data_IF_992865023264
#
_entry.id   IF_992865023264
#
_cell.length_a   1.000
_cell.length_b   1.000
_cell.length_c   1.000
_cell.angle_alpha   90.00
_cell.angle_beta   90.00
_cell.angle_gamma   90.00
#
_symmetry.space_group_name_H-M   'P 1'
#
loop_
_entity.id
_entity.type
_entity.pdbx_description
1 polymer ?
#
# COMPACT_ATOMS: atom_id res chain seq x y z
N UNK A 1 6.97 -48.97 -60.52
CA UNK A 1 6.79 -50.22 -58.92
C UNK A 1 5.47 -49.60 -58.35
N UNK A 2 4.55 -50.56 -58.48
CA UNK A 2 3.62 -49.90 -57.88
C UNK A 2 3.49 -50.65 -56.49
N UNK A 3 3.57 -49.85 -55.08
CA UNK A 3 3.94 -50.67 -53.78
C UNK A 3 2.90 -51.99 -53.74
N UNK A 4 2.81 -52.74 -52.94
CA UNK A 4 1.78 -53.87 -52.45
C UNK A 4 0.63 -52.88 -51.21
N UNK A 5 -0.67 -53.49 -51.50
CA UNK A 5 -1.45 -52.66 -50.52
C UNK A 5 -0.69 -52.28 -49.02
N UNK A 6 -0.41 -53.79 -48.44
CA UNK A 6 -0.40 -53.85 -47.10
C UNK A 6 0.93 -53.35 -46.86
N UNK A 7 1.75 -52.50 -47.37
CA UNK A 7 2.80 -51.70 -47.09
C UNK A 7 2.55 -50.01 -47.32
N UNK A 8 1.07 -49.73 -48.47
CA UNK A 8 0.82 -48.71 -48.26
C UNK A 8 0.02 -48.51 -46.74
N UNK A 9 -0.47 -49.40 -46.66
CA UNK A 9 -1.35 -49.28 -45.49
C UNK A 9 -0.41 -49.34 -44.14
N UNK A 10 0.32 -49.80 -44.77
CA UNK A 10 1.68 -49.56 -43.01
C UNK A 10 2.36 -48.17 -43.11
N UNK A 11 2.04 -47.87 -44.12
CA UNK A 11 3.11 -46.45 -44.57
C UNK A 11 2.10 -45.15 -43.93
N UNK A 12 1.19 -45.67 -44.50
CA UNK A 12 0.21 -44.53 -43.93
C UNK A 12 -0.06 -44.53 -42.52
N UNK A 13 -0.49 -45.55 -41.25
CA UNK A 13 -0.12 -45.90 -40.24
C UNK A 13 0.80 -44.86 -39.72
N UNK A 14 2.21 -45.67 -39.81
CA UNK A 14 3.66 -44.77 -39.17
C UNK A 14 3.29 -43.29 -39.94
N UNK A 15 3.06 -42.62 -40.78
CA UNK A 15 2.67 -41.56 -41.01
C UNK A 15 1.89 -40.72 -39.92
N UNK A 16 0.61 -41.03 -39.85
CA UNK A 16 0.00 -40.94 -38.68
C UNK A 16 0.52 -40.94 -37.66
N UNK A 17 0.89 -42.21 -36.55
CA UNK A 17 1.97 -41.92 -35.83
C UNK A 17 3.01 -41.10 -35.44
N UNK A 18 3.63 -40.68 -36.42
CA UNK A 18 5.02 -40.11 -36.30
C UNK A 18 4.16 -38.62 -36.45
N UNK A 19 2.83 -38.31 -37.33
CA UNK A 19 2.44 -36.85 -37.15
C UNK A 19 1.88 -36.25 -35.57
N UNK A 20 1.14 -37.55 -35.13
CA UNK A 20 0.58 -37.51 -33.46
C UNK A 20 1.64 -37.52 -32.74
N UNK A 21 2.73 -38.01 -32.55
CA UNK A 21 4.01 -37.94 -31.73
C UNK A 21 4.80 -36.52 -32.09
N UNK A 22 4.47 -36.52 -33.36
CA UNK A 22 5.08 -34.72 -33.44
C UNK A 22 4.12 -33.48 -32.93
N UNK A 23 2.83 -33.35 -32.74
CA UNK A 23 1.89 -33.25 -31.87
C UNK A 23 1.88 -32.88 -30.65
N UNK A 24 2.54 -34.19 -30.07
CA UNK A 24 2.60 -34.27 -28.91
C UNK A 24 3.99 -34.06 -28.03
N UNK A 25 5.35 -33.97 -29.22
CA UNK A 25 6.35 -33.73 -28.64
C UNK A 25 5.72 -31.80 -28.47
N UNK A 26 5.52 -31.15 -29.90
CA UNK A 26 5.03 -29.98 -29.82
C UNK A 26 4.69 -29.46 -28.04
N UNK A 27 3.41 -30.03 -28.27
CA UNK A 27 2.75 -29.69 -26.92
C UNK A 27 3.28 -29.90 -25.51
N UNK A 28 4.19 -30.87 -25.62
CA UNK A 28 5.19 -30.89 -24.53
C UNK A 28 6.39 -29.49 -24.14
N UNK A 29 6.51 -29.57 -25.85
CA UNK A 29 8.08 -28.11 -25.41
C UNK A 29 7.41 -27.27 -25.02
N UNK A 30 5.91 -26.46 -25.49
CA UNK A 30 5.38 -25.85 -25.04
C UNK A 30 5.31 -25.67 -23.87
N UNK A 31 4.61 -27.05 -23.02
CA UNK A 31 4.76 -27.22 -21.41
C UNK A 31 5.78 -26.90 -20.77
N UNK A 32 6.82 -27.27 -20.93
CA UNK A 32 8.00 -27.23 -20.23
C UNK A 32 8.67 -25.58 -20.68
N UNK A 33 8.43 -24.77 -21.64
CA UNK A 33 8.31 -23.56 -21.74
C UNK A 33 7.72 -22.76 -20.99
N UNK A 34 6.33 -23.01 -20.46
CA UNK A 34 5.54 -22.48 -20.25
C UNK A 34 5.95 -22.70 -18.44
N UNK A 35 6.17 -23.66 -17.73
CA UNK A 35 6.88 -23.84 -16.73
C UNK A 35 7.96 -23.07 -16.45
N UNK A 36 8.81 -23.53 -17.77
CA UNK A 36 10.20 -22.43 -16.87
C UNK A 36 9.84 -20.80 -17.19
N UNK A 37 8.99 -19.99 -17.87
CA UNK A 37 8.52 -19.04 -17.60
C UNK A 37 8.03 -18.59 -16.34
N UNK A 38 6.92 -19.72 -15.45
CA UNK A 38 6.84 -19.40 -14.65
C UNK A 38 7.89 -19.70 -13.17
N UNK A 39 8.35 -20.45 -13.17
CA UNK A 39 9.53 -20.49 -12.73
C UNK A 39 10.42 -19.15 -12.61
N UNK A 40 10.83 -18.41 -13.90
CA UNK A 40 11.57 -17.00 -14.10
C UNK A 40 11.15 -15.82 -13.44
N UNK A 41 9.70 -15.86 -13.31
CA UNK A 41 8.55 -14.93 -12.51
C UNK A 41 9.06 -14.88 -11.55
N UNK A 42 9.37 -13.42 -10.95
CA UNK A 42 9.53 -12.96 -9.82
C UNK A 42 9.10 -11.90 -9.40
N UNK A 43 9.40 -10.77 -8.13
CA UNK A 43 8.85 -9.75 -7.78
C UNK A 43 9.16 -8.70 -8.54
N UNK A 44 9.94 -8.62 -9.55
CA UNK A 44 10.71 -7.53 -10.32
C UNK A 44 9.90 -7.28 -11.81
N UNK A 45 9.63 -8.75 -12.45
CA UNK A 45 9.16 -9.50 -13.31
C UNK A 45 7.93 -9.23 -13.36
N UNK A 46 7.13 -9.47 -12.53
CA UNK A 46 5.60 -9.92 -12.21
C UNK A 46 4.82 -9.08 -11.02
N UNK A 47 3.44 -9.42 -10.82
CA UNK A 47 2.75 -8.82 -9.61
C UNK A 47 2.94 -10.37 -8.66
N UNK A 48 3.92 -10.63 -8.60
CA UNK A 48 4.35 -11.71 -7.38
C UNK A 48 5.08 -11.30 -6.34
N UNK A 49 4.50 -10.92 -4.92
CA UNK A 49 4.97 -10.11 -3.82
C UNK A 49 6.88 -10.86 -3.63
N UNK A 50 7.21 -9.45 -2.85
CA UNK A 50 9.00 -9.62 -2.84
C UNK A 50 9.17 -11.25 -2.06
N UNK A 51 7.85 -11.22 -1.07
CA UNK A 51 7.99 -12.54 -0.20
C UNK A 51 8.27 -14.12 -1.00
N UNK A 52 7.56 -14.38 -2.22
CA UNK A 52 7.64 -15.19 -2.90
C UNK A 52 9.05 -15.78 -3.31
N UNK A 53 9.89 -14.34 -3.33
CA UNK A 53 11.13 -14.53 -4.40
C UNK A 53 12.37 -15.62 -3.46
N UNK A 54 11.94 -15.64 -2.03
CA UNK A 54 12.72 -16.92 -1.71
C UNK A 54 14.00 -16.42 -1.15
N UNK A 55 14.79 -16.86 0.07
CA UNK A 55 15.83 -16.34 0.05
C UNK A 55 17.11 -16.36 -0.53
N UNK A 56 17.45 -17.13 -1.77
CA UNK A 56 18.46 -17.15 -2.68
C UNK A 56 18.70 -15.96 -3.42
N UNK A 57 17.84 -14.92 -3.31
CA UNK A 57 17.64 -14.21 -4.48
C UNK A 57 18.96 -12.98 -4.23
N UNK A 58 18.82 -12.50 -5.24
CA UNK A 58 20.21 -11.37 -5.20
C UNK A 58 19.76 -9.90 -4.92
N UNK A 59 20.21 -9.45 -3.67
CA UNK A 59 19.71 -8.35 -3.59
C UNK A 59 18.93 -7.10 -4.46
N UNK A 60 17.42 -7.07 -4.55
CA UNK A 60 16.80 -5.99 -5.32
C UNK A 60 17.60 -4.68 -5.61
N UNK A 61 18.16 -5.04 -6.66
CA UNK A 61 18.43 -3.62 -7.28
C UNK A 61 16.87 -2.95 -7.25
N UNK A 62 16.40 -1.74 -6.26
CA UNK A 62 15.49 -1.27 -6.66
C UNK A 62 14.87 -0.72 -8.39
N UNK A 63 14.04 -1.20 -8.79
CA UNK A 63 13.76 -0.98 -9.69
C UNK A 63 12.81 0.19 -9.78
N UNK A 64 13.53 1.20 -9.60
CA UNK A 64 12.88 2.49 -9.23
C UNK A 64 12.99 3.12 -10.68
N UNK A 65 11.82 4.20 -11.12
CA UNK A 65 11.50 4.75 -12.37
C UNK A 65 12.29 5.58 -12.63
N UNK A 66 12.90 6.09 -11.76
CA UNK A 66 14.27 7.05 -11.68
C UNK A 66 15.32 6.00 -12.25
N UNK A 67 15.92 6.63 -13.16
CA UNK A 67 17.46 5.76 -13.94
C UNK A 67 18.36 6.03 -12.50
N UNK A 68 19.23 5.03 -12.70
CA UNK A 68 20.67 5.10 -11.74
C UNK A 68 21.26 6.32 -12.12
N UNK A 69 21.22 6.91 -11.00
CA UNK A 69 21.67 8.63 -10.69
C UNK A 69 23.34 8.49 -10.78
N UNK A 70 23.81 7.46 -10.72
CA UNK A 70 25.33 6.79 -10.56
C UNK A 70 25.31 7.23 -9.30
N UNK A 71 24.56 7.82 -8.16
CA UNK A 71 25.04 8.48 -6.84
C UNK A 71 25.33 7.36 -5.82
N UNK A 72 26.42 7.48 -5.04
CA UNK A 72 26.23 6.11 -3.85
C UNK A 72 24.79 6.42 -2.95
N UNK A 73 24.43 4.79 -2.31
CA UNK A 73 23.62 5.42 -1.64
C UNK A 73 23.90 5.82 -0.24
N UNK A 74 23.14 6.44 0.44
CA UNK A 74 23.31 7.54 1.56
C UNK A 74 22.82 9.17 1.27
N UNK A 75 22.64 9.83 2.27
CA UNK A 75 23.11 11.19 2.09
C UNK A 75 24.04 11.78 0.94
N UNK A 76 23.31 12.33 0.05
CA UNK A 76 24.35 13.56 -0.89
C UNK A 76 24.82 14.82 -0.55
N UNK A 77 25.70 15.11 -1.14
CA UNK A 77 26.39 16.04 -0.77
C UNK A 77 25.51 17.99 -0.72
N UNK A 78 25.01 18.17 -0.03
CA UNK A 78 23.83 19.54 0.26
C UNK A 78 22.84 18.63 0.41
N UNK A 79 22.44 17.63 1.00
CA UNK A 79 21.07 16.87 1.51
C UNK A 79 21.49 17.37 2.80
N UNK A 80 20.03 17.94 3.17
CA UNK A 80 19.67 18.81 4.57
C UNK A 80 19.51 17.38 5.31
N UNK A 81 20.83 16.96 6.53
CA UNK A 81 20.50 15.96 7.23
C UNK A 81 19.62 16.12 7.59
N UNK A 82 18.59 15.35 8.57
CA UNK A 82 18.15 15.50 9.99
C UNK A 82 18.82 15.02 11.45
N UNK A 83 19.74 16.06 11.40
CA UNK A 83 20.29 16.06 12.94
C UNK A 83 19.71 16.10 13.74
N UNK A 84 19.89 15.45 15.12
CA UNK A 84 18.95 16.09 16.37
C UNK A 84 19.65 17.47 16.82
N UNK A 85 18.74 18.52 16.75
CA UNK A 85 19.27 20.04 16.87
C UNK A 85 18.89 20.63 18.62
N UNK A 86 19.92 20.92 19.15
CA UNK A 86 19.58 21.80 20.80
C UNK A 86 18.33 22.26 20.47
N UNK A 87 17.46 21.98 21.00
CA UNK A 87 16.25 23.20 21.87
C UNK A 87 16.67 24.64 22.76
N UNK A 88 16.06 25.42 22.36
CA UNK A 88 16.03 26.64 22.92
C UNK A 88 15.92 26.51 24.83
N UNK A 89 14.52 25.89 25.15
CA UNK A 89 14.22 25.69 26.50
C UNK A 89 14.40 24.55 26.37
N UNK A 90 15.05 23.87 27.57
CA UNK A 90 15.58 22.11 27.51
C UNK A 90 14.54 22.23 29.04
N UNK A 91 13.77 21.23 29.49
CA UNK A 91 12.94 20.37 30.67
C UNK A 91 14.03 20.75 31.96
N UNK A 92 14.96 20.58 32.33
CA UNK A 92 15.97 20.67 33.15
C UNK A 92 17.23 20.94 32.45
N UNK A 93 18.00 21.94 33.70
CA UNK A 93 19.16 22.41 33.08
C UNK A 93 19.88 21.87 34.43
N UNK A 94 20.85 21.29 34.60
CA UNK A 94 22.23 20.63 35.36
C UNK A 94 23.10 21.53 35.30
N UNK A 95 23.73 22.25 36.20
CA UNK A 95 24.88 22.71 36.08
C UNK A 95 26.06 21.89 36.24
N UNK A 96 27.04 22.26 36.32
CA UNK A 96 28.30 20.81 36.54
C UNK A 96 29.39 22.28 36.55
N UNK A 97 30.08 22.22 37.70
CA UNK A 97 31.30 22.92 38.05
C UNK A 97 32.53 22.26 38.28
N UNK A 98 33.64 23.20 37.97
CA UNK A 98 34.87 22.07 38.15
C UNK A 98 35.31 22.90 39.84
N UNK A 99 36.01 22.03 40.95
CA UNK A 99 36.48 21.95 41.77
C UNK A 99 37.43 22.77 41.83
N UNK A 100 38.76 22.53 40.76
CA UNK A 100 40.10 22.98 40.82
C UNK A 100 40.28 23.10 38.80
N UNK A 101 41.61 23.72 39.37
CA UNK A 101 41.78 24.34 37.98
C UNK A 101 42.77 22.88 37.59
N UNK A 102 42.25 22.73 36.47
CA UNK A 102 43.11 21.38 35.69
C UNK A 102 44.64 21.52 35.63
N UNK A 103 45.16 22.66 35.31
CA UNK A 103 46.37 23.49 35.06
C UNK A 103 47.72 23.35 36.52
N UNK A 104 46.61 24.12 37.67
CA UNK A 104 47.72 24.05 38.73
C UNK A 104 46.93 23.98 40.25
N UNK A 105 45.91 22.98 39.64
CA UNK A 105 45.35 22.58 41.29
C UNK A 105 44.35 23.27 42.00
N UNK A 106 44.61 24.53 41.77
CA UNK A 106 43.97 25.63 42.59
C UNK A 106 42.46 25.60 42.79
N UNK A 107 41.66 25.66 43.99
CA UNK A 107 40.80 25.95 43.70
C UNK A 107 39.77 27.04 42.83
N UNK A 108 38.74 26.61 41.91
CA UNK A 108 37.79 27.31 41.25
C UNK A 108 36.85 28.11 42.30
N UNK A 109 36.16 27.60 43.67
CA UNK A 109 35.19 28.53 44.31
C UNK A 109 35.31 29.91 43.77
N UNK A 110 36.02 31.02 44.04
CA UNK A 110 36.14 32.07 43.59
C UNK A 110 36.64 32.65 42.31
N UNK A 111 36.98 31.77 41.13
CA UNK A 111 37.10 31.75 40.05
C UNK A 111 35.61 32.95 39.03
N UNK A 112 35.58 33.59 38.02
CA UNK A 112 34.78 33.97 37.27
C UNK A 112 34.26 33.11 36.44
N UNK A 113 33.40 32.67 35.86
CA UNK A 113 32.78 31.94 34.82
C UNK A 113 32.72 32.63 33.56
N UNK A 114 33.51 32.37 32.81
CA UNK A 114 33.82 32.96 31.61
C UNK A 114 32.60 32.83 30.44
N UNK A 115 32.14 31.66 30.46
CA UNK A 115 31.04 30.67 29.16
C UNK A 115 30.78 29.52 30.13
N UNK A 116 30.04 28.85 28.71
CA UNK A 116 28.89 27.59 29.55
C UNK A 116 29.22 27.01 27.72
N UNK A 117 29.96 25.66 27.76
CA UNK A 117 29.54 24.91 26.82
C UNK A 117 27.99 23.69 27.46
N UNK A 118 27.09 23.65 26.44
CA UNK A 118 25.80 23.15 26.46
C UNK A 118 26.15 22.17 26.00
N UNK A 119 25.52 20.90 26.01
CA UNK A 119 24.74 19.39 25.86
C UNK A 119 23.92 19.03 26.18
N UNK A 120 23.29 18.81 25.41
CA UNK A 120 21.63 18.01 26.13
C UNK A 120 21.24 16.94 25.27
N UNK A 121 20.93 15.66 26.46
CA UNK A 121 20.24 14.74 26.18
C UNK A 121 18.58 14.72 26.21
N UNK A 122 18.26 13.84 25.29
CA UNK A 122 16.70 13.41 24.83
C UNK A 122 16.61 12.37 24.79
N UNK A 123 15.78 12.17 26.17
CA UNK A 123 15.33 10.89 27.22
C UNK A 123 13.86 10.74 26.84
N UNK A 124 13.32 9.32 27.31
CA UNK A 124 11.86 9.47 27.56
C UNK A 124 11.86 9.46 28.90
N UNK A 125 10.49 10.42 28.91
CA UNK A 125 10.04 10.04 31.01
C UNK A 125 10.34 8.79 31.06
N UNK A 126 9.99 8.67 32.63
CA UNK A 126 9.84 6.95 33.14
C UNK A 126 8.17 6.82 32.61
N UNK A 127 7.60 6.01 31.88
CA UNK A 127 6.38 5.43 31.63
C UNK A 127 5.71 4.99 32.80
N UNK A 128 4.54 5.82 33.13
CA UNK A 128 3.72 5.05 34.13
C UNK A 128 2.75 5.14 33.40
N UNK A 129 1.29 5.25 34.25
CA UNK A 129 0.07 5.02 34.39
C UNK A 129 -0.29 6.50 35.31
N UNK A 130 -0.56 7.64 35.43
CA UNK A 130 -1.43 8.91 36.18
C UNK A 130 -3.23 7.81 36.31
N UNK A 131 -3.11 7.93 38.00
CA UNK A 131 -4.38 7.25 38.17
C UNK A 131 -4.94 8.50 39.26
N UNK A 132 -5.94 8.56 38.53
CA UNK A 132 -7.17 9.61 39.36
C UNK A 132 -8.17 9.04 40.30
N UNK A 133 -8.47 9.47 41.01
CA UNK A 133 -9.47 9.13 41.83
C UNK A 133 -10.49 10.34 41.75
N UNK A 134 -11.93 9.97 41.44
CA UNK A 134 -13.26 10.17 41.64
C UNK A 134 -14.07 10.16 42.93
N UNK A 135 -14.14 11.15 43.58
CA UNK A 135 -14.98 10.91 44.69
C UNK A 135 -16.12 11.68 45.09
N UNK A 136 -17.44 10.78 44.80
CA UNK A 136 -18.66 11.47 44.73
C UNK A 136 -19.24 11.55 46.70
N UNK A 137 -19.20 12.64 46.86
CA UNK A 137 -19.50 12.88 48.63
C UNK A 137 -21.05 12.65 48.60
N UNK A 138 -21.26 12.25 49.78
CA UNK A 138 -22.30 11.79 50.14
C UNK A 138 -22.90 12.50 51.35
N UNK A 139 -23.80 13.63 50.99
CA UNK A 139 -24.56 14.61 51.74
C UNK A 139 -26.20 13.64 52.67
N UNK A 140 -26.19 14.10 53.83
CA UNK A 140 -27.37 14.42 54.68
C UNK A 140 -28.35 15.70 54.70
N UNK A 141 -29.01 15.72 54.12
CA UNK A 141 -29.94 16.72 54.07
C UNK A 141 -30.19 17.27 55.33
N UNK A 142 -29.70 18.55 55.95
CA UNK A 142 -30.21 19.07 57.81
C UNK A 142 -31.89 19.07 57.18
N UNK A 143 -32.36 19.69 56.25
CA UNK A 143 -34.06 19.74 56.38
C UNK A 143 -34.91 18.44 56.22
N UNK A 144 -34.89 17.73 55.45
CA UNK A 144 -35.38 16.52 55.15
C UNK A 144 -34.95 15.27 55.36
N UNK A 145 -33.83 15.08 56.26
CA UNK A 145 -32.56 14.17 56.35
C UNK A 145 -32.34 13.33 55.51
N UNK A 146 -33.16 12.89 54.09
CA UNK A 146 -32.66 12.63 52.96
C UNK A 146 -31.51 12.77 52.69
N UNK A 147 -30.48 11.78 51.64
CA UNK A 147 -29.37 11.09 51.32
C UNK A 147 -29.36 11.50 49.90
N UNK A 148 -28.30 12.12 49.48
CA UNK A 148 -28.03 12.17 48.42
C UNK A 148 -26.20 12.32 48.05
N UNK A 149 -26.29 11.76 47.12
CA UNK A 149 -24.70 11.21 46.77
C UNK A 149 -24.40 12.31 45.17
N UNK A 150 -23.56 13.29 44.57
CA UNK A 150 -23.16 13.73 44.36
C UNK A 150 -22.66 13.13 42.96
N UNK A 151 -22.94 13.61 41.41
CA UNK A 151 -23.23 12.80 40.05
C UNK A 151 -21.23 12.60 39.98
N UNK A 152 -20.88 11.25 39.37
CA UNK A 152 -19.55 11.57 38.84
C UNK A 152 -19.81 12.20 37.16
N UNK A 153 -18.15 13.34 36.63
CA UNK A 153 -17.93 13.16 35.89
C UNK A 153 -18.44 12.25 34.54
N UNK A 154 -18.91 12.72 33.77
CA UNK A 154 -19.11 12.04 32.23
C UNK A 154 -18.06 11.12 31.77
N UNK A 155 -18.29 9.79 31.80
CA UNK A 155 -17.30 8.72 31.22
C UNK A 155 -16.79 8.16 32.64
N UNK A 156 -17.01 8.52 33.90
CA UNK A 156 -16.65 8.04 34.69
C UNK A 156 -17.81 6.99 35.37
N UNK A 157 -18.00 5.64 35.00
CA UNK A 157 -18.92 4.76 35.13
C UNK A 157 -18.52 3.23 36.17
N UNK A 158 -17.52 3.43 36.68
CA UNK A 158 -16.58 2.44 36.92
C UNK A 158 -15.95 2.58 38.27
N UNK A 159 -15.93 1.94 38.91
CA UNK A 159 -14.66 1.96 40.18
C UNK A 159 -13.53 1.91 39.79
N UNK A 160 -13.20 1.13 38.92
CA UNK A 160 -12.20 1.05 38.43
C UNK A 160 -12.33 0.94 36.70
N UNK A 161 -11.39 1.65 36.01
CA UNK A 161 -11.55 2.12 34.47
C UNK A 161 -10.16 2.47 33.86
N UNK A 162 -9.58 1.94 32.94
CA UNK A 162 -8.65 2.62 31.92
C UNK A 162 -9.26 4.10 31.16
N UNK A 163 -8.63 4.97 31.26
CA UNK A 163 -8.39 6.25 30.60
C UNK A 163 -8.54 6.33 29.03
N UNK A 164 -9.08 7.27 28.42
CA UNK A 164 -9.38 7.33 27.02
C UNK A 164 -7.66 7.38 26.38
N UNK A 165 -6.84 8.06 26.72
CA UNK A 165 -5.28 8.11 26.43
C UNK A 165 -4.83 6.56 26.28
N UNK A 166 -5.06 5.53 27.58
CA UNK A 166 -4.63 3.95 27.26
C UNK A 166 -5.25 2.69 26.05
N UNK A 167 -7.23 3.52 26.28
CA UNK A 167 -7.19 2.91 25.14
C UNK A 167 -7.20 3.39 23.93
N UNK A 168 -6.78 4.54 23.50
CA UNK A 168 -6.53 4.66 22.27
C UNK A 168 -4.78 4.41 22.13
N UNK A 169 -3.51 4.66 22.78
CA UNK A 169 -2.46 3.55 22.67
C UNK A 169 -2.93 2.18 22.09
N UNK A 170 -3.34 1.43 22.63
CA UNK A 170 -3.91 0.05 22.77
C UNK A 170 -4.42 0.07 20.91
N UNK A 171 -5.37 0.75 20.80
CA UNK A 171 -5.94 0.71 19.25
C UNK A 171 -5.16 0.92 18.58
N UNK A 172 -4.42 2.13 18.76
CA UNK A 172 -2.93 2.42 18.02
C UNK A 172 -1.91 1.49 17.46
N UNK A 173 -1.77 0.88 18.65
CA UNK A 173 -0.66 -0.28 18.80
C UNK A 173 -1.23 -1.78 18.18
N UNK A 174 -2.51 -1.82 18.46
CA UNK A 174 -2.95 -2.80 17.51
C UNK A 174 -3.69 -2.84 15.69
N UNK A 175 -4.33 -1.72 15.62
CA UNK A 175 -4.46 -1.17 14.31
C UNK A 175 -3.38 -0.68 13.46
N UNK A 176 -2.94 0.16 13.88
CA UNK A 176 -1.67 1.41 13.24
C UNK A 176 -0.53 0.31 12.94
N UNK A 177 -0.02 -0.47 14.04
CA UNK A 177 1.31 -0.94 14.14
C UNK A 177 0.91 -2.30 14.03
N UNK A 178 -0.63 -3.38 13.68
CA UNK A 178 -0.39 -4.16 13.75
C UNK A 178 -0.52 -5.44 14.59
N UNK A 179 0.10 -5.06 16.25
CA UNK A 179 0.89 -5.90 17.14
C UNK A 179 -0.44 -6.68 17.57
N UNK A 180 -0.74 -8.26 17.86
CA UNK A 180 -1.57 -9.08 18.26
C UNK A 180 -1.96 -8.09 19.74
N UNK A 181 -3.18 -8.74 19.74
CA UNK A 181 -3.88 -8.25 20.81
C UNK A 181 -3.30 -8.75 22.57
N UNK A 182 -2.69 -9.51 22.40
CA UNK A 182 -2.56 -10.08 23.60
C UNK A 182 -1.11 -9.54 24.46
N UNK A 183 -0.17 -9.44 22.78
CA UNK A 183 1.51 -8.26 23.09
C UNK A 183 0.82 -7.14 23.22
N UNK A 184 -0.38 -6.20 23.09
CA UNK A 184 -0.19 -5.18 22.68
C UNK A 184 -0.63 -5.16 24.75
N UNK A 185 -1.54 -5.75 24.91
CA UNK A 185 -1.49 -6.46 26.54
C UNK A 185 -0.25 -6.06 27.74
N UNK A 186 0.65 -6.74 26.57
CA UNK A 186 2.32 -7.33 27.37
C UNK A 186 3.11 -5.86 27.00
N UNK A 187 2.81 -5.23 25.56
CA UNK A 187 3.45 -3.63 25.51
C UNK A 187 3.27 -2.88 26.79
N UNK A 188 1.59 -2.83 26.85
CA UNK A 188 1.08 -1.76 27.57
C UNK A 188 1.54 -1.98 29.21
N UNK A 189 1.88 -3.63 29.73
CA UNK A 189 1.67 -3.58 30.73
C UNK A 189 3.73 -3.29 31.08
N UNK A 190 3.95 -3.39 30.14
CA UNK A 190 5.88 -3.74 30.17
C UNK A 190 6.18 -1.92 30.37
N UNK A 191 6.06 -1.09 29.37
CA UNK A 191 6.46 -0.08 29.32
C UNK A 191 5.51 0.92 30.26
N UNK A 192 3.89 0.80 30.77
CA UNK A 192 3.49 1.86 31.60
C UNK A 192 3.23 1.25 32.55
N UNK A 193 3.24 -0.20 33.28
CA UNK A 193 2.29 -0.96 34.26
C UNK A 193 1.14 -1.16 34.37
N UNK A 194 0.61 -1.26 33.07
CA UNK A 194 -0.96 -2.03 33.07
C UNK A 194 -1.31 -3.22 33.02
N UNK A 195 -0.22 -3.96 33.83
CA UNK A 195 -0.60 -5.66 34.23
C UNK A 195 -1.90 -6.68 34.21
N UNK A 196 -2.57 -5.71 34.32
CA UNK A 196 -3.85 -6.35 33.99
C UNK A 196 -4.62 -6.03 33.07
N UNK A 197 -4.09 -6.13 31.89
CA UNK A 197 -5.01 -5.02 30.66
C UNK A 197 -5.01 -6.58 29.68
N UNK A 198 -6.31 -6.55 29.99
CA UNK A 198 -7.07 -8.28 28.69
C UNK A 198 -6.90 -7.72 27.72
N UNK A 199 -6.29 -8.55 26.42
CA UNK A 199 -6.93 -8.48 25.05
C UNK A 199 -8.13 -9.08 24.58
N UNK A 200 -9.23 -9.08 25.12
CA UNK A 200 -10.42 -8.56 25.21
C UNK A 200 -11.35 -7.12 25.01
N UNK A 201 -10.49 -6.75 25.75
CA UNK A 201 -10.79 -5.28 26.21
C UNK A 201 -10.17 -4.32 25.08
N UNK A 202 -8.67 -4.41 24.50
CA UNK A 202 -8.05 -4.43 22.92
C UNK A 202 -9.13 -4.55 22.41
N UNK A 203 -9.75 -5.40 22.12
CA UNK A 203 -10.97 -5.71 21.11
C UNK A 203 -12.26 -4.52 20.93
N UNK A 204 -12.38 -4.71 22.15
CA UNK A 204 -13.88 -4.04 22.88
C UNK A 204 -13.56 -2.64 22.48
N UNK A 205 -12.52 -2.02 23.10
CA UNK A 205 -11.84 -0.87 22.71
C UNK A 205 -11.93 -0.22 20.99
N UNK A 206 -11.43 -1.28 20.22
CA UNK A 206 -11.59 -1.11 18.94
C UNK A 206 -12.82 -1.14 18.04
N UNK A 207 -13.68 -1.51 18.67
CA UNK A 207 -14.84 -1.62 18.10
C UNK A 207 -15.63 -0.92 18.58
N UNK A 208 -15.71 -0.15 19.72
CA UNK A 208 -16.11 0.79 20.36
C UNK A 208 -15.81 2.32 19.07
N UNK A 209 -14.48 2.48 19.45
CA UNK A 209 -13.75 3.28 18.41
C UNK A 209 -14.23 3.36 17.15
N UNK A 210 -14.43 2.24 16.49
CA UNK A 210 -14.92 1.76 15.17
C UNK A 210 -16.32 2.02 14.95
N UNK A 211 -17.17 2.03 16.03
CA UNK A 211 -18.17 2.88 15.76
C UNK A 211 -18.60 4.03 15.69
N UNK A 212 -17.69 4.69 17.05
CA UNK A 212 -17.59 6.53 17.19
C UNK A 212 -17.15 6.86 15.61
N UNK A 213 -16.64 6.27 15.07
CA UNK A 213 -16.04 6.59 13.63
C UNK A 213 -16.33 6.55 12.73
N UNK A 214 -17.74 5.72 12.61
CA UNK A 214 -18.61 5.61 11.30
C UNK A 214 -18.88 6.77 10.42
N UNK A 215 -19.37 7.63 11.17
CA UNK A 215 -19.98 8.69 10.55
C UNK A 215 -18.80 9.78 9.54
N UNK A 216 -17.40 9.55 10.42
CA UNK A 216 -16.30 9.90 9.82
C UNK A 216 -15.73 9.25 8.62
N UNK A 217 -16.06 8.13 8.77
CA UNK A 217 -15.49 7.22 7.66
C UNK A 217 -16.42 6.79 6.52
N UNK A 218 -17.34 7.38 6.83
CA UNK A 218 -18.57 7.04 5.63
C UNK A 218 -18.45 8.89 4.92
N UNK A 219 -17.28 9.67 5.47
CA UNK A 219 -17.70 11.15 5.11
C UNK A 219 -16.32 10.92 4.05
N UNK A 220 -15.43 10.22 4.64
CA UNK A 220 -14.07 9.91 3.85
C UNK A 220 -14.56 9.34 2.59
N UNK A 221 -15.54 7.82 2.78
CA UNK A 221 -16.05 7.56 1.67
C UNK A 221 -16.65 8.45 0.34
N UNK A 222 -17.53 9.09 1.13
CA UNK A 222 -18.19 10.46 -0.15
C UNK A 222 -17.53 11.13 -0.73
N UNK A 223 -16.36 11.98 -0.14
CA UNK A 223 -15.43 12.46 -0.27
C UNK A 223 -14.43 11.97 -1.92
N UNK A 224 -13.67 10.59 -0.81
CA UNK A 224 -13.42 10.00 -2.71
C UNK A 224 -14.35 9.34 -3.37
N UNK A 225 -15.69 9.14 -3.32
CA UNK A 225 -16.83 8.87 -4.32
C UNK A 225 -16.77 10.38 -5.61
N UNK A 226 -16.13 10.82 -4.90
CA UNK A 226 -16.24 12.53 -5.66
C UNK A 226 -15.17 12.82 -6.41
N UNK A 227 -13.93 12.78 -5.67
CA UNK A 227 -12.86 12.94 -6.32
C UNK A 227 -12.91 13.01 -7.62
N UNK A 228 -11.92 13.98 -8.30
CA UNK A 228 -11.60 13.81 -9.94
C UNK A 228 -10.40 13.12 -9.99
N UNK A 229 -9.47 12.47 -9.18
CA UNK A 229 -8.60 11.42 -9.46
C UNK A 229 -8.61 10.22 -8.57
N UNK A 230 -8.91 8.90 -8.51
CA UNK A 230 -9.09 7.79 -8.02
C UNK A 230 -8.32 6.62 -7.75
N UNK A 231 -7.52 6.24 -6.61
CA UNK A 231 -6.74 4.67 -6.80
C UNK A 231 -7.39 3.79 -6.27
N UNK A 232 -7.72 2.92 -7.36
CA UNK A 232 -8.49 1.60 -7.30
C UNK A 232 -7.42 0.25 -7.03
N UNK A 233 -7.91 -0.22 -5.94
CA UNK A 233 -7.06 -1.47 -5.73
C UNK A 233 -8.60 -2.76 -4.62
N UNK A 234 -7.77 -3.58 -5.05
CA UNK A 234 -8.47 -5.04 -4.03
C UNK A 234 -7.04 -5.93 -2.85
N UNK A 235 -6.93 -6.19 -2.45
CA UNK A 235 -6.20 -7.43 -2.18
C UNK A 235 -6.97 -8.91 -1.11
N UNK A 236 -6.80 -10.20 -1.41
CA UNK A 236 -7.24 -11.27 -0.51
C UNK A 236 -6.46 -11.04 1.40
N UNK A 237 -7.46 -11.62 1.87
CA UNK A 237 -7.20 -12.28 3.38
C UNK A 237 -8.25 -13.12 3.88
N UNK A 238 -8.07 -13.47 4.63
CA UNK A 238 -8.78 -14.75 5.46
C UNK A 238 -9.73 -14.08 6.50
N UNK A 239 -11.42 -14.97 6.58
CA UNK A 239 -12.01 -14.16 8.02
C UNK A 239 -12.28 -15.96 8.38
N UNK A 240 -12.03 -16.51 9.40
CA UNK A 240 -12.36 -17.70 9.75
C UNK A 240 -11.84 -19.15 8.91
N UNK A 241 -10.53 -19.23 8.31
CA UNK A 241 -10.13 -19.44 6.94
C UNK A 241 -10.87 -19.38 5.85
N UNK A 242 -11.51 -18.40 5.69
CA UNK A 242 -12.73 -18.03 4.14
C UNK A 242 -12.11 -17.01 3.79
N UNK A 243 -11.65 -16.99 1.97
CA UNK A 243 -11.11 -15.25 1.42
C UNK A 243 -12.02 -15.32 1.51
N UNK A 244 -11.37 -13.27 1.66
CA UNK A 244 -12.61 -12.16 1.53
C UNK A 244 -11.51 -11.79 0.83
N UNK A 245 -12.38 -9.93 0.46
CA UNK A 245 -11.55 -9.36 0.24
C UNK A 245 -11.23 -7.69 0.44
N UNK A 246 -10.46 -7.24 0.35
CA UNK A 246 -10.38 -5.65 0.86
C UNK A 246 -10.18 -4.75 -0.01
N UNK A 247 -11.32 -3.51 -0.67
CA UNK A 247 -11.03 -2.91 -1.66
C UNK A 247 -10.68 -1.45 -0.72
N UNK A 248 -9.98 -1.13 -1.32
CA UNK A 248 -9.37 0.27 -1.56
C UNK A 248 -10.07 1.30 -2.62
N UNK A 249 -10.06 2.56 -2.17
CA UNK A 249 -10.38 3.46 -2.59
C UNK A 249 -9.74 4.83 -2.37
N UNK A 250 -8.85 5.64 -2.99
CA UNK A 250 -7.87 6.47 -2.33
C UNK A 250 -7.69 7.59 -3.12
N UNK A 251 -7.58 8.68 -2.63
CA UNK A 251 -6.80 9.82 -3.20
C UNK A 251 -5.29 10.00 -2.57
N UNK A 252 -4.60 11.28 -3.28
CA UNK A 252 -3.65 11.57 -2.19
C UNK A 252 -3.83 12.08 -0.80
N UNK A 253 -4.92 12.38 -0.93
CA UNK A 253 -5.10 13.02 1.08
C UNK A 253 -6.02 11.74 1.85
N UNK A 254 -7.09 10.92 0.85
CA UNK A 254 -7.93 10.51 1.98
C UNK A 254 -7.72 8.82 1.61
N UNK A 255 -8.64 8.03 1.95
CA UNK A 255 -8.16 6.38 2.28
C UNK A 255 -9.94 5.76 2.56
N UNK A 256 -9.98 5.14 1.49
CA UNK A 256 -11.61 4.19 2.22
C UNK A 256 -10.89 2.95 1.95
N UNK A 257 -11.99 1.97 2.63
CA UNK A 257 -11.52 0.58 2.56
C UNK A 257 -12.83 0.03 2.52
N UNK A 258 -13.31 -0.85 1.72
CA UNK A 258 -14.29 -1.92 1.88
C UNK A 258 -14.04 -3.54 1.99
N UNK A 259 -15.09 -3.93 2.89
CA UNK A 259 -14.79 -5.89 3.12
C UNK A 259 -15.86 -6.14 2.06
N UNK A 260 -15.37 -7.22 1.46
CA UNK A 260 -16.56 -7.70 0.70
C UNK A 260 -15.87 -9.39 0.39
N UNK A 261 -16.88 -10.44 0.48
CA UNK A 261 -16.53 -11.97 -0.16
C UNK A 261 -16.50 -11.91 -1.04
N UNK A 262 -16.82 -11.01 -2.14
CA UNK A 262 -16.48 -11.34 -3.75
C UNK A 262 -15.32 -10.19 -4.29
N UNK A 263 -14.22 -10.63 -5.08
CA UNK A 263 -13.24 -9.81 -5.78
C UNK A 263 -13.94 -8.58 -6.45
N UNK A 264 -15.39 -9.14 -7.05
CA UNK A 264 -15.32 -8.21 -7.94
C UNK A 264 -16.97 -7.23 -7.64
N UNK A 265 -16.94 -7.12 -6.45
CA UNK A 265 -18.02 -6.53 -5.57
C UNK A 265 -17.35 -5.13 -5.63
N UNK A 266 -17.93 -4.01 -6.28
CA UNK A 266 -17.24 -2.85 -6.41
C UNK A 266 -17.91 -2.22 -6.07
N UNK A 267 -17.53 -0.71 -5.41
CA UNK A 267 -18.48 0.15 -4.96
C UNK A 267 -19.28 1.24 -6.06
N UNK A 268 -20.68 0.67 -6.28
CA UNK A 268 -21.35 1.25 -6.95
C UNK A 268 -21.71 3.15 -7.02
N UNK A 269 -21.23 3.63 -5.82
CA UNK A 269 -21.38 5.19 -5.43
C UNK A 269 -20.00 6.18 -6.27
N UNK A 270 -19.31 6.11 -6.85
CA UNK A 270 -18.40 6.28 -7.75
C UNK A 270 -19.14 7.34 -8.82
N UNK A 271 -18.85 8.64 -8.90
CA UNK A 271 -19.44 9.51 -9.67
C UNK A 271 -18.26 10.27 -10.41
N UNK A 272 -18.44 10.05 -11.82
CA UNK A 272 -17.56 11.02 -12.45
C UNK A 272 -16.15 10.51 -12.82
N UNK A 273 -14.98 11.84 -13.05
CA UNK A 273 -13.58 12.17 -12.52
C UNK A 273 -12.78 10.50 -13.31
N UNK A 274 -11.73 9.88 -12.93
CA UNK A 274 -10.57 9.45 -13.58
C UNK A 274 -10.68 7.90 -12.38
N UNK A 275 -10.91 6.64 -12.82
CA UNK A 275 -9.93 5.48 -11.68
C UNK A 275 -8.35 5.01 -12.58
N UNK A 276 -7.61 5.22 -11.81
CA UNK A 276 -6.11 4.52 -11.88
C UNK A 276 -6.46 2.94 -11.06
N UNK A 277 -5.80 2.68 -12.11
CA UNK A 277 -6.43 0.80 -11.85
C UNK A 277 -5.36 -0.43 -12.64
N UNK A 278 -5.13 -1.27 -12.00
CA UNK A 278 -4.30 -2.57 -12.73
C UNK A 278 -4.64 -3.04 -13.80
N UNK A 279 -5.90 -3.01 -14.42
CA UNK A 279 -6.60 -3.39 -15.49
C UNK A 279 -7.32 -4.89 -14.93
N UNK A 280 -7.58 -4.94 -13.95
CA UNK A 280 -8.35 -5.51 -13.01
C UNK A 280 -10.08 -5.33 -14.46
N UNK A 281 -10.99 -6.29 -14.65
CA UNK A 281 -11.75 -6.02 -15.35
C UNK A 281 -12.97 -5.73 -14.78
N UNK A 282 -13.60 -6.28 -13.77
CA UNK A 282 -14.41 -5.36 -13.22
C UNK A 282 -14.71 -3.72 -13.30
N UNK A 283 -13.07 -2.92 -13.20
CA UNK A 283 -13.60 -1.90 -12.70
C UNK A 283 -14.26 -1.08 -14.01
N UNK A 284 -13.83 -1.88 -15.11
CA UNK A 284 -14.32 -1.23 -16.77
C UNK A 284 -16.07 -1.44 -16.96
N UNK A 285 -16.49 -2.11 -15.72
CA UNK A 285 -17.99 -2.34 -15.35
C UNK A 285 -18.52 -0.84 -14.70
N UNK A 286 -17.96 0.18 -13.97
CA UNK A 286 -18.12 1.19 -13.30
C UNK A 286 -18.65 2.61 -14.54
N UNK A 287 -20.15 2.77 -14.07
CA UNK A 287 -20.62 3.78 -14.71
C UNK A 287 -19.81 5.14 -14.71
N UNK A 288 -19.95 5.89 -16.29
CA UNK A 288 -19.43 6.85 -15.70
C UNK A 288 -18.10 7.97 -15.41
N UNK A 289 -17.35 6.74 -15.38
CA UNK A 289 -16.10 7.70 -14.84
C UNK A 289 -14.86 7.14 -16.03
N UNK A 290 -14.01 7.70 -16.34
CA UNK A 290 -12.68 7.21 -17.29
C UNK A 290 -11.73 6.28 -16.20
N UNK A 291 -10.72 5.90 -17.47
CA UNK A 291 -10.22 4.87 -16.85
C UNK A 291 -8.76 5.65 -16.85
N UNK A 292 -7.13 5.08 -15.98
CA UNK A 292 -6.19 5.20 -16.39
C UNK A 292 -5.45 3.47 -15.58
N UNK A 293 -4.44 3.29 -16.73
CA UNK A 293 -3.61 1.97 -16.30
C UNK A 293 -2.28 2.16 -15.61
N UNK A 294 -2.44 1.70 -14.52
CA UNK A 294 -1.07 1.63 -13.58
C UNK A 294 0.00 1.31 -14.96
N UNK A 295 1.07 1.74 -15.13
CA UNK A 295 1.83 1.28 -16.31
C UNK A 295 2.97 1.11 -15.32
N UNK A 296 3.03 0.97 -13.92
CA UNK A 296 4.03 0.30 -13.11
C UNK A 296 3.72 -1.32 -13.42
N UNK A 297 2.88 -1.64 -13.42
CA UNK A 297 2.23 -3.51 -14.17
C UNK A 297 3.00 -3.66 -15.21
N UNK A 298 2.51 -2.33 -16.26
CA UNK A 298 2.75 -2.43 -18.22
C UNK A 298 4.67 -2.52 -17.90
N UNK A 299 4.92 -1.98 -17.28
CA UNK A 299 6.88 -2.04 -17.42
C UNK A 299 7.39 -3.30 -16.08
N UNK A 300 6.44 -4.15 -15.24
CA UNK A 300 6.78 -5.23 -14.90
C UNK A 300 6.85 -5.99 -16.08
N UNK A 301 5.62 -6.37 -16.52
CA UNK A 301 5.28 -7.36 -17.85
C UNK A 301 6.52 -6.64 -18.83
N UNK A 302 6.67 -5.66 -19.59
CA UNK A 302 7.41 -5.61 -20.38
C UNK A 302 9.15 -5.64 -20.14
N UNK A 303 9.29 -5.86 -19.11
CA UNK A 303 10.88 -6.37 -18.20
C UNK A 303 10.37 -7.97 -18.33
N UNK A 304 9.52 -8.53 -18.23
CA UNK A 304 9.11 -9.85 -18.14
C UNK A 304 9.55 -10.54 -19.74
N UNK A 305 9.47 -10.58 -20.60
CA UNK A 305 9.21 -10.32 -21.95
C UNK A 305 10.64 -9.55 -22.46
N UNK A 306 11.59 -9.01 -22.32
CA UNK A 306 12.43 -8.54 -22.33
C UNK A 306 13.57 -9.68 -21.53
N UNK A 307 13.55 -10.12 -20.36
CA UNK A 307 14.89 -10.68 -19.60
C UNK A 307 14.21 -12.14 -20.03
N UNK A 308 12.84 -12.54 -20.22
CA UNK A 308 12.81 -14.15 -20.50
C UNK A 308 12.28 -14.29 -21.89
N UNK A 309 11.27 -13.64 -22.78
CA UNK A 309 11.09 -13.71 -24.24
C UNK A 309 12.05 -12.96 -24.80
N UNK A 310 12.88 -12.59 -24.66
CA UNK A 310 13.75 -11.07 -25.65
C UNK A 310 13.22 -10.77 -26.33
N UNK A 311 11.81 -10.25 -26.40
CA UNK A 311 11.33 -9.57 -27.46
C UNK A 311 11.76 -8.27 -27.59
N UNK A 312 12.51 -7.52 -28.46
CA UNK A 312 12.94 -6.21 -28.64
C UNK A 312 12.06 -5.05 -28.79
N UNK A 313 10.81 -5.70 -28.77
CA UNK A 313 9.41 -4.32 -28.89
C UNK A 313 9.47 -3.99 -27.71
N UNK A 314 9.05 -4.75 -26.52
CA UNK A 314 9.15 -4.93 -25.33
C UNK A 314 10.05 -3.44 -24.81
N UNK A 315 11.46 -3.93 -24.77
CA UNK A 315 12.27 -2.91 -24.74
C UNK A 315 12.13 -1.05 -25.20
N UNK A 316 11.50 -1.22 -25.98
CA UNK A 316 11.46 0.32 -27.42
C UNK A 316 10.04 0.66 -26.34
N UNK A 317 9.23 -0.08 -25.98
CA UNK A 317 8.38 0.38 -25.00
C UNK A 317 8.53 0.58 -23.99
N UNK A 318 8.97 -0.13 -23.37
CA UNK A 318 9.58 0.15 -22.05
C UNK A 318 9.85 1.84 -22.02
N UNK A 319 11.39 1.92 -22.60
CA UNK A 319 12.10 3.31 -22.41
C UNK A 319 11.03 4.34 -23.08
N UNK A 320 9.84 3.86 -23.87
CA UNK A 320 9.32 4.71 -24.68
C UNK A 320 8.33 5.61 -23.28
N UNK A 321 7.76 4.58 -22.20
CA UNK A 321 6.81 4.81 -21.33
C UNK A 321 7.76 6.10 -20.20
N UNK A 322 8.85 5.30 -19.83
CA UNK A 322 9.71 5.67 -19.06
C UNK A 322 10.16 7.15 -19.54
N UNK A 323 10.43 7.18 -21.07
CA UNK A 323 10.11 9.12 -21.62
C UNK A 323 9.29 9.77 -20.91
N UNK A 324 8.31 9.18 -21.60
CA UNK A 324 7.07 10.28 -21.57
C UNK A 324 6.66 10.70 -20.34
N UNK A 325 6.88 9.45 -19.40
CA UNK A 325 6.55 9.78 -17.53
C UNK A 325 7.51 11.14 -17.70
N UNK A 326 8.98 11.38 -18.15
CA UNK A 326 9.95 11.75 -17.67
C UNK A 326 9.78 13.46 -18.14
N UNK A 327 8.75 13.66 -19.54
CA UNK A 327 8.68 14.87 -20.37
C UNK A 327 7.39 15.72 -19.16
N UNK A 328 6.56 14.34 -19.17
CA UNK A 328 5.48 14.38 -18.28
C UNK A 328 5.51 15.52 -16.63
N UNK A 329 6.77 14.77 -15.88
CA UNK A 329 7.30 15.42 -14.96
C UNK A 329 7.99 16.68 -15.10
N UNK A 330 9.13 16.61 -16.09
CA UNK A 330 9.58 17.70 -16.57
C UNK A 330 8.78 19.09 -16.48
N UNK A 331 7.42 18.99 -17.67
CA UNK A 331 6.57 19.81 -17.70
C UNK A 331 6.01 20.01 -16.49
N UNK A 332 5.71 19.53 -15.13
CA UNK A 332 5.20 19.89 -14.64
C UNK A 332 6.16 20.84 -13.44
N UNK A 333 7.65 20.46 -13.46
CA UNK A 333 8.53 21.18 -12.73
C UNK A 333 8.71 22.41 -13.21
N UNK A 334 8.31 22.76 -14.55
CA UNK A 334 8.29 23.97 -14.99
C UNK A 334 7.04 24.40 -14.99
N UNK A 335 6.47 24.13 -14.33
CA UNK A 335 5.07 24.86 -13.97
C UNK A 335 3.89 24.45 -15.36
N UNK A 336 4.32 23.77 -16.17
CA UNK A 336 3.32 23.84 -17.42
C UNK A 336 1.76 22.95 -17.15
N UNK A 337 0.94 23.55 -18.00
CA UNK A 337 -0.21 22.65 -17.66
C UNK A 337 -0.62 21.31 -18.43
N UNK A 338 0.47 21.36 -19.71
CA UNK A 338 0.71 20.46 -20.78
C UNK A 338 1.85 20.28 -21.44
N UNK A 339 1.69 19.12 -22.17
CA UNK A 339 2.89 18.72 -22.97
C UNK A 339 2.58 19.72 -24.52
N UNK A 340 4.07 20.44 -24.77
CA UNK A 340 3.91 20.59 -26.31
C UNK A 340 3.24 19.65 -27.30
N UNK A 341 2.37 20.19 -27.74
CA UNK A 341 1.67 19.47 -28.78
C UNK A 341 2.76 18.86 -30.09
N UNK A 342 4.16 19.14 -30.21
CA UNK A 342 4.92 18.27 -30.84
C UNK A 342 5.17 16.91 -30.31
N UNK A 343 6.07 17.38 -28.48
CA UNK A 343 6.31 16.06 -28.15
C UNK A 343 5.15 15.13 -28.20
N UNK A 344 3.85 15.70 -27.27
CA UNK A 344 3.00 14.68 -27.27
C UNK A 344 2.54 13.95 -28.83
N UNK A 345 2.61 14.54 -29.70
CA UNK A 345 2.45 13.72 -31.20
C UNK A 345 3.39 12.88 -31.63
N UNK A 346 4.59 13.10 -31.03
CA UNK A 346 5.76 12.06 -31.58
C UNK A 346 5.56 11.16 -30.57
N UNK A 347 5.65 11.13 -29.19
CA UNK A 347 5.25 9.93 -28.26
C UNK A 347 4.24 8.68 -28.79
N UNK A 348 2.86 10.17 -29.13
CA UNK A 348 2.04 9.01 -29.35
C UNK A 348 2.50 7.94 -31.10
N UNK A 349 2.97 8.59 -32.23
CA UNK A 349 3.61 8.26 -33.18
C UNK A 349 4.11 7.03 -32.99
N UNK A 350 5.41 7.42 -32.42
CA UNK A 350 6.17 6.20 -31.24
C UNK A 350 5.46 4.97 -31.19
N UNK A 351 4.42 5.15 -29.99
CA UNK A 351 3.33 4.17 -29.49
C UNK A 351 2.81 3.84 -30.06
N UNK A 352 2.07 4.05 -31.42
CA UNK A 352 1.46 3.63 -32.61
C UNK A 352 2.14 2.28 -33.00
N UNK A 353 3.18 3.13 -33.44
CA UNK A 353 4.73 2.57 -34.54
C UNK A 353 5.39 0.87 -33.52
N UNK A 354 5.63 1.25 -32.09
CA UNK A 354 6.36 -0.06 -31.48
C UNK A 354 4.99 -0.90 -31.62
N UNK A 355 3.92 -0.54 -31.33
CA UNK A 355 2.80 -1.53 -31.28
C UNK A 355 2.35 -2.56 -32.41
N UNK A 356 2.57 -1.74 -33.54
CA UNK A 356 2.22 -2.09 -35.07
C UNK A 356 3.42 -3.23 -34.98
N UNK A 357 4.58 -2.84 -34.98
CA UNK A 357 5.59 -3.74 -35.24
C UNK A 357 5.89 -5.28 -34.17
N UNK A 358 5.41 -4.69 -33.12
CA UNK A 358 4.94 -5.91 -32.17
C UNK A 358 3.72 -6.98 -32.33
N UNK A 359 2.83 -6.42 -32.97
CA UNK A 359 1.71 -7.29 -33.47
C UNK A 359 2.11 -7.86 -34.63
N UNK A 360 2.84 -7.25 -35.44
CA UNK A 360 3.32 -8.19 -36.62
C UNK A 360 4.21 -8.69 -36.63
N UNK A 361 5.41 -8.64 -35.81
CA UNK A 361 6.18 -9.88 -34.87
C UNK A 361 5.14 -10.98 -34.75
N UNK A 362 4.34 -11.08 -33.54
CA UNK A 362 3.89 -11.89 -33.42
C UNK A 362 2.79 -12.82 -34.35
N UNK A 363 2.28 -11.96 -35.18
CA UNK A 363 1.25 -12.91 -36.61
C UNK A 363 2.54 -13.81 -37.12
N UNK A 364 3.57 -13.45 -37.23
CA UNK A 364 4.56 -14.28 -38.02
C UNK A 364 5.00 -15.45 -36.91
N UNK A 365 5.03 -15.51 -35.87
CA UNK A 365 5.12 -16.47 -34.83
C UNK A 365 3.94 -17.80 -35.23
N UNK A 366 4.42 -19.16 -34.97
CA UNK A 366 3.86 -20.64 -35.03
C UNK A 366 2.43 -19.74 -34.22
N UNK A 367 1.42 -20.32 -34.26
CA UNK A 367 0.55 -20.30 -33.28
C UNK A 367 0.55 -21.55 -32.10
N UNK A 368 0.18 -20.62 -30.62
CA UNK A 368 0.50 -22.08 -29.72
C UNK A 368 -0.30 -22.90 -29.72
N UNK A 369 0.21 -24.08 -29.60
CA UNK A 369 -0.72 -25.20 -29.23
C UNK A 369 -1.75 -25.39 -28.27
N UNK A 370 -2.58 -25.88 -28.44
CA UNK A 370 -3.79 -26.07 -27.23
C UNK A 370 -4.04 -27.10 -26.60
N UNK A 371 -4.07 -26.74 -25.19
CA UNK A 371 -4.44 -27.74 -24.38
C UNK A 371 -5.11 -28.94 -24.36
N UNK A 372 -4.86 -30.24 -24.44
CA UNK A 372 -6.08 -31.27 -25.28
C UNK A 372 -6.86 -31.21 -24.11
N UNK A 373 -7.71 -31.03 -24.42
CA UNK A 373 -9.67 -30.96 -23.92
C UNK A 373 -9.89 -29.51 -23.64
N UNK A 374 -9.13 -28.58 -23.70
CA UNK A 374 -9.45 -27.15 -23.86
C UNK A 374 -10.45 -26.33 -24.43
N UNK A 375 -11.69 -26.04 -24.20
CA UNK A 375 -12.95 -25.40 -24.94
C UNK A 375 -11.89 -23.59 -25.58
N UNK A 376 -12.53 -23.38 -26.37
CA UNK A 376 -12.35 -21.71 -26.96
C UNK A 376 -11.08 -21.86 -27.78
N UNK A 377 -11.00 -20.50 -28.10
CA UNK A 377 -9.54 -20.44 -28.58
C UNK A 377 -8.54 -20.51 -28.30
N UNK A 378 -7.44 -20.53 -29.35
CA UNK A 378 -5.92 -21.06 -28.89
C UNK A 378 -5.68 -19.96 -27.83
N UNK A 379 -4.38 -19.85 -27.16
CA UNK A 379 -4.17 -19.12 -26.05
C UNK A 379 -2.83 -18.00 -27.48
N UNK A 380 -3.04 -16.67 -26.94
CA UNK A 380 -1.69 -15.57 -27.18
C UNK A 380 -0.65 -15.95 -26.13
N UNK A 381 0.35 -15.48 -26.80
CA UNK A 381 1.62 -15.21 -26.32
C UNK A 381 1.51 -14.31 -25.46
N UNK A 382 2.06 -13.93 -24.20
CA UNK A 382 2.13 -12.79 -23.09
C UNK A 382 2.49 -11.75 -23.83
N UNK A 383 3.31 -11.52 -24.53
CA UNK A 383 3.58 -10.29 -25.79
C UNK A 383 2.46 -10.05 -26.24
N UNK A 384 1.93 -10.97 -27.15
CA UNK A 384 0.58 -10.43 -27.84
C UNK A 384 -0.20 -9.56 -26.72
N UNK A 385 -0.78 -10.87 -25.95
CA UNK A 385 -2.06 -10.19 -24.71
C UNK A 385 -1.48 -8.78 -24.37
N UNK A 386 -0.05 -8.58 -24.20
CA UNK A 386 0.27 -7.06 -23.64
C UNK A 386 -0.10 -6.49 -24.65
N UNK A 387 0.46 -6.70 -25.74
CA UNK A 387 0.16 -5.75 -27.52
C UNK A 387 -1.03 -5.40 -27.71
N UNK A 388 -2.17 -6.29 -27.77
CA UNK A 388 -3.57 -6.39 -27.68
C UNK A 388 -4.33 -4.93 -26.34
N UNK A 389 -3.86 -5.23 -25.44
CA UNK A 389 -4.02 -4.05 -24.55
C UNK A 389 -3.76 -3.29 -24.07
N UNK A 390 -2.23 -2.82 -24.70
CA UNK A 390 -1.55 -1.35 -24.74
C UNK A 390 -2.31 -0.93 -26.34
N UNK A 391 -2.50 -1.45 -26.85
CA UNK A 391 -3.28 -1.08 -28.43
C UNK A 391 -4.90 -0.58 -28.30
N UNK A 392 -5.24 -1.86 -28.02
CA UNK A 392 -7.26 -1.63 -26.93
C UNK A 392 -7.27 -0.43 -26.26
N UNK A 393 -6.61 -0.29 -25.00
CA UNK A 393 -7.24 0.91 -24.18
C UNK A 393 -5.36 1.97 -24.20
N UNK A 394 -5.21 2.26 -25.18
CA UNK A 394 -3.87 3.26 -25.51
C UNK A 394 -4.34 4.46 -24.79
N UNK A 395 -5.48 5.05 -24.71
CA UNK A 395 -6.39 6.22 -24.20
C UNK A 395 -6.05 5.91 -22.60
N UNK A 396 -5.99 5.08 -21.87
CA UNK A 396 -5.80 4.61 -20.41
C UNK A 396 -5.03 4.31 -19.93
N UNK A 397 -3.60 3.83 -21.12
CA UNK A 397 -2.10 3.55 -20.73
C UNK A 397 -1.76 4.99 -21.29
N UNK A 398 -2.13 5.86 -21.72
CA UNK A 398 -1.46 7.17 -22.24
C UNK A 398 -1.91 8.40 -21.40
N UNK A 399 -3.37 8.12 -20.57
CA UNK A 399 -4.04 9.31 -20.02
C UNK A 399 -3.12 10.39 -19.54
N UNK A 400 -2.24 10.25 -18.75
CA UNK A 400 -1.10 10.49 -17.91
C UNK A 400 -0.74 12.00 -19.32
N UNK A 401 -0.40 11.87 -19.54
CA UNK A 401 0.35 12.75 -21.15
C UNK A 401 -0.76 13.70 -21.07
N UNK A 402 -2.28 13.36 -21.08
CA UNK A 402 -3.18 14.34 -21.13
C UNK A 402 -3.97 15.12 -20.29
N UNK A 403 -3.50 14.56 -19.47
CA UNK A 403 -3.91 14.91 -17.55
C UNK A 403 -3.32 14.55 -16.62
N UNK A 404 -2.29 15.91 -16.53
CA UNK A 404 -1.41 15.86 -15.32
C UNK A 404 -1.78 15.64 -13.76
N UNK A 405 -2.81 15.74 -13.54
CA UNK A 405 -3.34 15.13 -12.05
C UNK A 405 -3.20 13.87 -12.15
N UNK A 406 -3.48 13.42 -13.54
CA UNK A 406 -3.76 11.57 -13.83
C UNK A 406 -2.16 11.06 -13.28
N UNK A 407 -1.80 10.53 -12.08
CA UNK A 407 -0.75 9.81 -11.93
C UNK A 407 0.17 8.39 -13.33
N UNK A 408 0.96 8.56 -13.31
CA UNK A 408 1.46 7.42 -14.09
C UNK A 408 1.70 6.09 -13.71
N UNK A 409 1.18 5.88 -12.31
CA UNK A 409 1.29 4.58 -11.04
C UNK A 409 0.10 4.71 -10.70
N UNK A 410 -0.13 3.44 -9.94
CA UNK A 410 -1.43 3.47 -9.07
C UNK A 410 -0.95 3.01 -7.69
N UNK A 411 0.66 3.63 -7.56
CA UNK A 411 1.19 3.28 -6.12
C UNK A 411 0.19 3.85 -5.05
N UNK A 412 -0.46 4.64 -4.96
CA UNK A 412 -1.37 5.01 -3.77
C UNK A 412 -2.38 4.17 -3.08
N UNK A 413 -2.78 3.35 -3.91
CA UNK A 413 -3.75 2.01 -3.33
C UNK A 413 -2.84 1.26 -3.17
N UNK A 414 -2.02 0.71 -3.70
CA UNK A 414 -1.28 -0.29 -3.83
C UNK A 414 -0.41 0.12 -2.29
N UNK A 415 0.03 1.34 -1.77
CA UNK A 415 0.82 1.35 -0.67
C UNK A 415 -0.42 1.37 0.54
N UNK A 416 -1.42 1.83 0.44
CA UNK A 416 -2.35 1.34 1.45
C UNK A 416 -3.03 0.17 1.72
N UNK A 417 -2.98 -0.97 0.16
CA UNK A 417 -3.20 -1.96 1.11
C UNK A 417 -1.85 -2.75 1.43
N UNK A 418 -0.63 -2.45 1.52
CA UNK A 418 0.40 -3.11 2.22
C UNK A 418 -0.05 -3.66 3.92
N UNK A 419 -0.51 -2.73 4.15
CA UNK A 419 -0.93 -3.03 6.15
C UNK A 419 -1.43 -4.35 5.96
N UNK A 420 -2.49 -5.13 5.07
CA UNK A 420 -3.30 -5.85 5.19
C UNK A 420 -2.52 -6.97 4.97
N UNK A 421 -1.58 -6.87 4.09
CA UNK A 421 -0.80 -7.99 4.06
C UNK A 421 0.35 -7.94 4.94
N UNK A 422 0.57 -7.32 5.81
CA UNK A 422 1.32 -7.02 6.62
C UNK A 422 0.96 -7.81 7.98
N UNK A 423 -0.57 -7.27 7.92
CA UNK A 423 -1.27 -7.88 9.24
C UNK A 423 -1.07 -9.87 8.75
N UNK A 424 -1.58 -9.92 7.40
CA UNK A 424 -1.78 -11.43 7.61
C UNK A 424 -0.47 -12.15 7.96
N UNK A 425 0.46 -11.53 7.41
CA UNK A 425 2.05 -12.23 7.95
C UNK A 425 2.12 -12.29 9.50
N UNK A 426 1.34 -11.67 10.31
CA UNK A 426 1.92 -10.95 11.92
C UNK A 426 0.32 -11.97 12.11
N UNK A 427 -0.66 -12.24 12.14
CA UNK A 427 -1.71 -12.26 13.02
C UNK A 427 -2.95 -13.47 12.14
N UNK A 428 -2.21 -13.75 10.89
CA UNK A 428 -2.82 -15.19 9.71
C UNK A 428 -4.10 -14.25 9.83
N UNK A 429 -5.16 -13.27 9.84
CA UNK A 429 -5.87 -12.87 9.48
C UNK A 429 -7.23 -12.51 10.70
N UNK A 430 -8.29 -12.82 10.24
CA UNK A 430 -9.68 -12.30 11.51
C UNK A 430 -10.36 -13.06 11.60
N UNK A 431 -10.87 -13.32 12.91
CA UNK A 431 -11.57 -14.15 13.06
C UNK A 431 -12.93 -14.54 13.24
N UNK A 432 -13.53 -13.01 12.84
CA UNK A 432 -14.85 -12.61 12.46
C UNK A 432 -14.88 -11.31 11.46
N UNK A 433 -16.15 -11.30 10.45
CA UNK A 433 -16.31 -10.20 9.60
C UNK A 433 -16.50 -8.63 10.26
N UNK A 434 -17.18 -8.76 11.68
CA UNK A 434 -16.80 -7.83 12.18
C UNK A 434 -16.08 -7.11 12.90
N UNK A 435 -14.97 -8.24 12.80
CA UNK A 435 -13.45 -7.68 13.71
C UNK A 435 -12.80 -7.15 12.29
N UNK A 436 -13.09 -7.59 11.03
CA UNK A 436 -12.42 -7.12 9.77
C UNK A 436 -13.10 -6.01 9.14
N UNK A 437 -14.20 -5.61 9.73
CA UNK A 437 -15.39 -4.42 9.29
C UNK A 437 -14.52 -3.22 10.17
N UNK A 438 -14.45 -3.46 11.64
CA UNK A 438 -13.81 -2.51 12.61
C UNK A 438 -12.55 -1.99 12.22
N UNK A 439 -11.74 -3.16 11.71
CA UNK A 439 -10.22 -3.10 11.43
C UNK A 439 -10.41 -1.75 10.02
N UNK A 440 -11.00 -2.19 8.92
CA UNK A 440 -11.12 -1.45 7.79
C UNK A 440 -11.57 0.14 7.55
N UNK A 441 -12.52 0.16 8.90
CA UNK A 441 -13.04 1.65 9.21
C UNK A 441 -12.10 2.08 10.20
N UNK A 442 -11.70 1.82 10.92
CA UNK A 442 -10.57 2.26 11.86
C UNK A 442 -9.79 2.87 10.63
N UNK A 443 -8.50 1.95 9.90
CA UNK A 443 -7.80 1.80 9.30
C UNK A 443 -8.22 2.81 7.98
N UNK A 444 -9.66 3.06 7.80
CA UNK A 444 -9.67 4.46 6.93
C UNK A 444 -9.72 5.89 7.45
N UNK A 445 -10.00 5.89 8.64
CA UNK A 445 -9.48 7.10 8.98
C UNK A 445 -8.17 7.73 9.64
N UNK A 446 -7.26 6.21 10.25
CA UNK A 446 -5.96 6.52 10.29
C UNK A 446 -5.41 6.75 9.20
N UNK A 447 -5.31 6.17 7.83
CA UNK A 447 -4.35 6.28 6.82
C UNK A 447 -5.23 7.38 5.50
N UNK A 448 -6.12 8.27 6.50
CA UNK A 448 -6.54 10.10 5.97
C UNK A 448 -5.75 10.27 7.07
N UNK A 449 -5.75 10.39 8.14
CA UNK A 449 -5.06 10.89 8.73
C UNK A 449 -3.44 11.16 8.73
N UNK A 450 -2.93 10.11 8.32
CA UNK A 450 -1.90 9.80 8.07
C UNK A 450 -1.18 11.05 6.48
N UNK A 451 -2.32 10.59 6.23
CA UNK A 451 -2.10 11.97 4.44
C UNK A 451 -2.07 13.02 4.67
N UNK A 452 -2.88 13.79 5.84
CA UNK A 452 -3.15 14.86 6.08
C UNK A 452 -2.55 15.33 7.15
N UNK A 453 -1.48 15.02 7.94
CA UNK A 453 -0.50 15.29 8.88
C UNK A 453 -1.12 14.79 10.08
N UNK A 454 -1.81 14.65 10.41
CA UNK A 454 -2.63 14.28 11.85
C UNK A 454 -1.89 13.29 12.21
N UNK A 455 -1.86 13.47 14.07
CA UNK A 455 -1.00 13.07 15.26
C UNK A 455 -2.32 11.79 15.08
N UNK A 456 -1.80 10.41 15.36
CA UNK A 456 -2.70 9.62 15.05
C UNK A 456 -3.43 9.19 16.62
N UNK A 457 -2.22 9.49 17.23
CA UNK A 457 -2.77 9.12 18.76
C UNK A 457 -3.82 10.29 19.39
N UNK A 458 -3.75 11.43 18.90
CA UNK A 458 -4.67 12.54 18.82
C UNK A 458 -5.97 12.44 18.14
N UNK A 459 -5.79 12.03 17.00
CA UNK A 459 -7.35 11.72 16.19
C UNK A 459 -7.72 10.65 17.13
N UNK A 460 -7.35 9.51 17.46
CA UNK A 460 -7.96 8.46 18.21
C UNK A 460 -8.35 8.61 19.64
N UNK A 461 -8.10 9.80 20.09
CA UNK A 461 -9.03 10.46 21.58
C UNK A 461 -9.93 12.03 21.12
N UNK A 462 -10.04 12.32 20.08
CA UNK A 462 -10.66 13.34 19.16
C UNK A 462 -11.89 13.22 19.48
N UNK A 463 -12.97 13.93 19.57
CA UNK A 463 -14.24 14.23 18.85
C UNK A 463 -14.48 13.82 17.51
N UNK A 464 -15.28 12.93 17.36
CA UNK A 464 -15.48 12.31 15.57
C UNK A 464 -16.02 13.53 14.70
N UNK A 465 -16.79 14.60 15.58
CA UNK A 465 -17.16 15.89 14.79
C UNK A 465 -16.00 16.58 14.45
N UNK A 466 -15.30 16.73 15.16
CA UNK A 466 -14.24 17.68 15.16
C UNK A 466 -13.25 17.19 13.72
N UNK A 467 -13.20 15.94 13.55
CA UNK A 467 -12.62 15.03 12.71
C UNK A 467 -13.38 15.27 11.35
N UNK A 468 -14.52 15.00 11.52
CA UNK A 468 -15.28 15.36 10.36
C UNK A 468 -15.07 16.52 10.16
N UNK A 469 -15.26 17.56 10.18
CA UNK A 469 -14.73 19.29 10.02
C UNK A 469 -13.24 19.24 9.14
N UNK A 470 -12.96 19.13 9.69
CA UNK A 470 -11.26 18.82 9.76
C UNK A 470 -10.72 18.00 8.15
N UNK A 471 -11.80 17.47 7.95
CA UNK A 471 -11.12 16.63 6.04
C UNK A 471 -11.13 17.70 5.22
N UNK A 472 -9.88 17.12 5.05
CA UNK A 472 -9.85 18.47 3.34
C UNK A 472 -10.07 17.12 2.28
N UNK A 473 -10.40 17.61 0.90
CA UNK A 473 -10.86 16.36 -0.29
C UNK A 473 -9.49 16.29 -1.06
#
# INVERSE_FOLDING_TARGET
>A
MILPPELRDLIAALQSEIEALRADNAALRQEVADLRRQLDKNSSNSSKPPSSDGLKKPPRVAGSTRGQSGKTSGGQAGHAGGTLKQVAKPDVIKRHEAEACRHCLAGLTTAMVTGVEKRQVFDLPEPRLDVTEHQAMIYRCAHCRGRTTASFPEGVISSAQYGPRVRAASVYLNVQQLIPEDRVAQTMADLFGAARLCPNSVVAWGRRKAEEFKAVAAQIAALVAHACVRHLDETGFRVAGKGQWLHTASTIALTSYRVSDKRGDLSKGFRGGVIVHDHFKPYYALPGVRHALCNAHHLRELKALIDIDKEQWAGQMRDLLVEANGAVRGAVVEGAARLPTLVLRTLIKRHNAIVRRGLAFHRNQPPLAKKIGARGRAPHRSGHNLLIRLHKFKRDVLRFLYDFAVPFTNNEAERDLRMMKVKMKISGGFRTMAGARTFARLRAVISTGRKQGWNILQTLTANPNTLTHALSP
#
